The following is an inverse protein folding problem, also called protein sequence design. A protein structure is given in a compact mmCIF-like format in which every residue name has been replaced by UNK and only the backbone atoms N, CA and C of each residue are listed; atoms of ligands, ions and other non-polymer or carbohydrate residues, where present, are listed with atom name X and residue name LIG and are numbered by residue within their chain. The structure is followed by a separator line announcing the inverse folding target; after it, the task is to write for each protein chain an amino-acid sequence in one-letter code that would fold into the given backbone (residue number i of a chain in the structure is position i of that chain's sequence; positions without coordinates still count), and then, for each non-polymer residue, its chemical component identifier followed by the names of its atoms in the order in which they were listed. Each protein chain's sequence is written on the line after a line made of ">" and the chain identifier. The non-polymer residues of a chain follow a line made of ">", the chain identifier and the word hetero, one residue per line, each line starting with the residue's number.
data_IF_039356540761
#
_entry.id   IF_039356540761
#
_cell.length_a   1.000
_cell.length_b   1.000
_cell.length_c   1.000
_cell.angle_alpha   90.00
_cell.angle_beta   90.00
_cell.angle_gamma   90.00
#
_symmetry.space_group_name_H-M   'P 1'
#
loop_
_entity.id
_entity.type
_entity.pdbx_description
1 polymer ?
#
# COMPACT_ATOMS: atom_id res chain seq x y z
N UNK A 1 -8.64 8.60 -17.41
CA UNK A 1 -8.34 8.47 -16.20
C UNK A 1 -9.07 7.28 -15.17
N UNK A 2 -8.24 6.11 -15.21
CA UNK A 2 -8.95 4.94 -14.35
C UNK A 2 -7.81 4.73 -13.32
N UNK A 3 -8.88 3.51 -12.29
CA UNK A 3 -8.11 3.38 -11.07
C UNK A 3 -8.31 2.00 -11.33
N UNK A 4 -7.65 1.48 -10.30
CA UNK A 4 -7.67 0.06 -9.77
C UNK A 4 -7.02 -0.10 -8.36
N UNK A 5 -7.57 -1.16 -7.79
CA UNK A 5 -6.92 -1.42 -6.64
C UNK A 5 -5.91 -2.67 -6.92
N UNK A 6 -5.07 -1.84 -6.07
CA UNK A 6 -3.33 -2.80 -6.06
C UNK A 6 -3.43 -3.63 -4.65
N UNK A 7 -3.50 -3.11 -3.45
CA UNK A 7 -3.15 -4.06 -2.06
C UNK A 7 -3.64 -3.48 -1.16
N UNK A 8 -3.95 -3.91 -0.35
CA UNK A 8 -4.35 -3.87 1.21
C UNK A 8 -3.06 -3.80 1.93
N UNK A 9 -2.39 -2.67 3.03
CA UNK A 9 -0.94 -3.06 3.52
C UNK A 9 -1.40 -3.50 4.89
N UNK A 10 -0.65 -4.82 5.47
CA UNK A 10 -1.10 -4.53 7.06
C UNK A 10 0.25 -4.97 7.62
N UNK A 11 0.62 -3.94 8.64
CA UNK A 11 2.02 -3.54 9.16
C UNK A 11 2.35 -4.38 10.02
N UNK A 12 3.19 -5.27 10.76
CA UNK A 12 3.29 -5.90 11.69
C UNK A 12 4.50 -5.88 11.96
N UNK A 13 4.65 -6.64 13.39
CA UNK A 13 6.14 -6.81 14.21
C UNK A 13 6.47 -8.00 13.85
N UNK A 14 5.67 -9.13 13.49
CA UNK A 14 6.70 -10.33 12.78
C UNK A 14 5.63 -10.48 11.51
N UNK A 15 6.17 -10.36 10.21
CA UNK A 15 5.87 -10.66 9.04
C UNK A 15 5.63 -12.26 8.86
N UNK A 16 6.42 -12.96 9.26
CA UNK A 16 6.39 -14.49 8.74
C UNK A 16 5.20 -14.75 9.58
N UNK A 17 5.33 -14.43 11.21
CA UNK A 17 4.12 -14.97 11.79
C UNK A 17 2.70 -14.90 11.43
N UNK A 18 2.55 -13.46 10.80
CA UNK A 18 1.51 -12.66 10.36
C UNK A 18 1.20 -13.41 9.20
N UNK A 19 2.22 -13.72 7.77
CA UNK A 19 1.70 -14.00 6.68
C UNK A 19 1.62 -15.63 6.96
N UNK A 20 1.94 -16.13 7.98
CA UNK A 20 1.23 -17.78 7.99
C UNK A 20 0.07 -17.85 8.78
N UNK A 21 -0.17 -17.20 9.76
CA UNK A 21 -1.64 -16.67 9.96
C UNK A 21 -2.85 -16.77 8.97
N UNK A 22 -2.61 -15.93 7.99
CA UNK A 22 -3.58 -15.85 6.99
C UNK A 22 -3.70 -17.19 6.27
N UNK A 23 -2.11 -18.37 6.10
CA UNK A 23 -1.98 -19.07 5.31
C UNK A 23 -2.85 -20.55 5.86
N UNK A 24 -2.34 -20.24 7.22
CA UNK A 24 -3.19 -20.93 7.56
C UNK A 24 -4.55 -21.58 8.30
N UNK A 25 -5.23 -20.48 8.89
CA UNK A 25 -6.50 -19.95 9.20
C UNK A 25 -7.28 -19.59 7.99
N UNK A 26 -7.22 -18.56 7.57
CA UNK A 26 -8.07 -18.21 6.28
C UNK A 26 -7.90 -18.32 4.85
N UNK A 27 -7.32 -19.49 4.51
CA UNK A 27 -6.62 -19.86 3.14
C UNK A 27 -6.26 -18.98 2.23
N UNK A 28 -5.05 -18.24 3.08
CA UNK A 28 -4.15 -17.26 2.12
C UNK A 28 -3.45 -18.11 1.14
N UNK A 29 -3.27 -17.75 0.13
CA UNK A 29 -1.81 -17.84 -0.50
C UNK A 29 -0.88 -17.21 -0.89
N UNK A 30 0.54 -17.66 -0.53
CA UNK A 30 1.62 -16.91 -0.45
C UNK A 30 2.07 -16.55 -1.89
N UNK A 31 1.91 -15.44 -2.35
CA UNK A 31 2.12 -14.66 -3.75
C UNK A 31 4.50 -14.62 -3.66
N UNK A 32 4.58 -14.12 -3.02
CA UNK A 32 6.24 -13.74 -3.04
C UNK A 32 6.66 -13.08 -1.46
N UNK A 33 7.98 -13.14 -1.49
CA UNK A 33 8.64 -13.06 -0.36
C UNK A 33 8.65 -11.62 -0.82
N UNK A 34 8.53 -10.07 0.15
CA UNK A 34 9.24 -8.76 -0.59
C UNK A 34 9.77 -8.49 0.16
N UNK A 35 11.45 -8.68 -0.30
CA UNK A 35 12.85 -8.30 0.25
C UNK A 35 13.19 -9.42 1.53
N UNK A 36 13.61 -8.55 2.32
CA UNK A 36 13.73 -8.55 3.78
C UNK A 36 12.49 -8.46 4.65
N UNK A 37 11.63 -7.49 4.29
CA UNK A 37 10.85 -7.16 5.29
C UNK A 37 9.46 -7.69 5.08
N UNK A 38 9.12 -8.79 4.00
CA UNK A 38 7.74 -9.22 4.47
C UNK A 38 7.35 -10.15 3.91
N UNK A 39 6.11 -10.51 3.17
CA UNK A 39 5.22 -11.11 2.16
C UNK A 39 4.15 -10.62 1.74
N UNK A 40 3.75 -10.71 0.40
CA UNK A 40 2.64 -10.80 -0.22
C UNK A 40 2.26 -11.93 -0.53
N UNK A 41 0.69 -12.26 -0.18
CA UNK A 41 0.14 -13.01 -0.33
C UNK A 41 -1.34 -12.57 -0.78
N UNK A 42 -1.81 -13.72 -1.54
CA UNK A 42 -3.92 -13.61 -1.87
C UNK A 42 -4.65 -14.22 -1.10
N UNK A 43 -5.52 -12.79 -0.05
CA UNK A 43 -6.68 -13.07 0.22
C UNK A 43 -8.04 -13.62 -0.55
N UNK A 44 -7.96 -14.51 -1.07
CA UNK A 44 -9.28 -14.70 -2.14
C UNK A 44 -9.35 -13.84 -3.10
N UNK A 45 -8.58 -13.29 -3.44
CA UNK A 45 -8.41 -12.16 -4.40
C UNK A 45 -7.91 -11.14 -4.21
N UNK A 46 -7.90 -10.41 -2.45
CA UNK A 46 -7.53 -9.59 -2.44
C UNK A 46 -6.35 -9.65 -2.14
N UNK A 47 -5.16 -8.75 -2.45
CA UNK A 47 -3.67 -8.98 -2.36
C UNK A 47 -3.30 -8.07 -0.92
N UNK A 48 -2.71 -8.91 -0.27
CA UNK A 48 -1.99 -8.34 1.13
C UNK A 48 -0.68 -7.96 1.10
N UNK A 49 -0.22 -6.83 1.13
CA UNK A 49 1.45 -6.61 1.69
C UNK A 49 1.64 -6.61 3.14
N UNK A 50 2.36 -7.48 3.70
CA UNK A 50 2.41 -7.58 5.09
C UNK A 50 4.15 -7.54 5.28
N UNK A 51 4.43 -6.86 5.85
CA UNK A 51 5.43 -6.39 6.79
C UNK A 51 5.91 -5.77 7.36
N UNK A 52 7.05 -5.50 7.89
CA UNK A 52 7.58 -4.56 9.06
C UNK A 52 7.09 -2.94 8.93
N UNK A 53 7.23 -2.05 10.42
CA UNK A 53 7.39 -0.58 9.84
C UNK A 53 8.96 -0.50 8.95
N UNK A 54 8.48 0.70 8.07
CA UNK A 54 9.95 1.13 6.74
C UNK A 54 10.22 2.16 7.63
N UNK A 55 11.31 2.45 8.28
CA UNK A 55 11.72 2.99 8.15
C UNK A 55 12.21 4.24 7.72
N UNK A 56 12.12 4.14 6.17
CA UNK A 56 12.83 5.17 5.28
C UNK A 56 10.96 6.12 5.26
N UNK A 57 10.19 5.64 5.68
CA UNK A 57 8.82 6.55 5.41
C UNK A 57 8.72 7.64 6.10
N UNK A 58 8.23 8.70 5.97
CA UNK A 58 8.23 10.28 7.01
C UNK A 58 6.78 9.88 7.35
N UNK A 59 6.01 9.82 6.35
CA UNK A 59 4.27 9.74 7.22
C UNK A 59 3.94 9.07 8.66
N UNK A 60 2.84 9.09 8.86
CA UNK A 60 2.79 8.09 10.11
C UNK A 60 2.53 6.61 9.69
N UNK A 61 2.88 6.01 10.36
CA UNK A 61 2.86 4.23 9.77
C UNK A 61 2.43 3.41 11.62
N UNK A 62 1.39 3.21 11.66
CA UNK A 62 0.54 2.24 12.22
C UNK A 62 1.18 0.83 12.32
N UNK A 63 0.19 -0.22 13.21
CA UNK A 63 0.42 -1.42 13.22
C UNK A 63 -0.68 -2.22 12.63
N UNK A 64 -0.89 -2.99 11.97
CA UNK A 64 -2.35 -3.64 11.76
C UNK A 64 -2.53 -3.05 10.08
N UNK A 65 -4.15 -3.00 9.77
CA UNK A 65 -4.20 -2.36 8.77
C UNK A 65 -3.82 -1.25 8.47
N UNK A 66 -3.34 -0.93 7.85
CA UNK A 66 -2.48 0.37 7.72
C UNK A 66 -2.85 1.39 6.46
N UNK A 67 -3.18 0.77 5.51
CA UNK A 67 -3.68 1.72 4.03
C UNK A 67 -4.02 1.01 3.31
N UNK A 68 -4.77 1.47 1.96
CA UNK A 68 -5.18 0.56 0.77
C UNK A 68 -4.29 1.40 -0.23
N UNK A 69 -3.86 0.58 -1.15
CA UNK A 69 -3.45 1.42 -2.40
C UNK A 69 -4.19 1.11 -3.29
N UNK A 70 -4.19 2.36 -4.48
CA UNK A 70 -4.85 1.72 -5.58
C UNK A 70 -3.90 2.65 -6.70
N UNK A 71 -3.91 1.74 -7.98
CA UNK A 71 -2.73 2.12 -9.11
C UNK A 71 -4.03 3.00 -10.15
N UNK A 72 -3.32 4.21 -10.98
CA UNK A 72 -3.63 5.12 -12.12
C UNK A 72 -2.59 4.79 -13.18
N UNK A 73 -3.68 4.87 -14.12
CA UNK A 73 -2.95 4.62 -15.56
C UNK A 73 -2.70 6.39 -15.72
N UNK A 74 -3.12 7.82 -15.04
CA UNK A 74 -2.46 8.73 -15.48
C UNK A 74 -2.35 9.56 -14.30
N UNK A 75 -0.71 9.48 -13.51
CA UNK A 75 -0.92 9.40 -12.18
C UNK A 75 -0.22 11.61 -12.47
N UNK A 76 0.14 12.15 -13.45
CA UNK A 76 -0.06 13.50 -13.19
C UNK A 76 -1.34 13.59 -12.93
N UNK A 77 -2.11 13.64 -13.77
CA UNK A 77 -3.73 14.11 -13.44
C UNK A 77 -4.27 13.72 -12.50
N UNK A 78 -3.98 12.53 -12.12
CA UNK A 78 -4.36 12.06 -10.82
C UNK A 78 -4.03 13.39 -9.57
N UNK A 79 -2.64 13.43 -9.55
CA UNK A 79 -2.35 14.58 -8.43
C UNK A 79 -2.41 15.53 -8.63
N UNK A 80 -2.78 16.30 -9.97
CA UNK A 80 -2.94 17.09 -9.95
C UNK A 80 -4.70 17.56 -9.36
N UNK A 81 -5.62 16.42 -9.75
CA UNK A 81 -7.43 16.52 -9.82
C UNK A 81 -6.81 17.14 -8.01
N UNK A 82 -6.42 16.01 -7.48
CA UNK A 82 -5.86 15.97 -5.93
C UNK A 82 -5.60 17.10 -5.22
N UNK A 83 -5.06 17.83 -5.63
CA UNK A 83 -4.11 19.15 -5.29
C UNK A 83 -5.31 20.41 -5.34
N UNK A 84 -6.01 20.28 -6.40
CA UNK A 84 -6.76 20.94 -7.05
C UNK A 84 -8.29 20.66 -6.13
N UNK A 85 -8.42 19.75 -5.31
CA UNK A 85 -9.61 19.60 -4.81
C UNK A 85 -9.36 19.57 -3.61
N UNK A 86 -8.46 19.80 -3.25
CA UNK A 86 -8.02 20.56 -1.56
C UNK A 86 -7.18 19.21 -0.64
N UNK A 87 -6.97 18.17 -1.55
CA UNK A 87 -6.63 16.91 -0.87
C UNK A 87 -5.12 17.06 -0.16
N UNK A 88 -4.90 16.20 0.62
CA UNK A 88 -3.86 16.62 1.32
C UNK A 88 -2.74 15.61 0.93
N UNK A 89 -1.31 15.98 0.48
CA UNK A 89 -0.35 14.38 0.33
C UNK A 89 0.39 14.93 1.37
N UNK A 90 0.29 13.74 1.97
CA UNK A 90 1.31 13.44 2.81
C UNK A 90 2.76 12.94 2.99
N UNK A 91 3.19 12.14 1.78
CA UNK A 91 4.01 11.81 0.89
C UNK A 91 4.11 11.72 -0.06
N UNK A 92 5.39 12.06 -0.95
CA UNK A 92 5.68 11.60 -2.10
C UNK A 92 6.58 10.80 -2.61
N UNK A 93 6.71 9.63 -2.66
CA UNK A 93 8.28 8.77 -2.50
C UNK A 93 8.92 8.88 -3.74
N UNK A 94 10.35 8.60 -3.91
CA UNK A 94 11.17 8.50 -5.11
C UNK A 94 10.34 7.88 -5.71
N UNK A 95 10.58 7.73 -7.38
CA UNK A 95 10.29 6.60 -8.01
C UNK A 95 11.26 5.45 -7.87
N UNK A 96 10.19 3.88 -7.53
CA UNK A 96 10.59 3.00 -7.47
C UNK A 96 10.20 2.36 -8.47
N UNK A 97 11.40 0.89 -9.44
CA UNK A 97 10.98 0.27 -10.34
C UNK A 97 9.78 1.20 -11.75
N UNK A 98 10.60 2.46 -11.36
CA UNK A 98 10.09 3.48 -12.38
C UNK A 98 8.43 3.49 -12.54
N UNK A 99 7.71 3.51 -11.16
CA UNK A 99 6.71 4.09 -10.66
C UNK A 99 6.40 5.01 -9.89
N UNK A 100 5.80 5.82 -9.97
CA UNK A 100 5.59 7.21 -8.64
C UNK A 100 5.08 6.63 -8.09
N UNK A 101 4.66 7.21 -6.64
CA UNK A 101 3.85 6.67 -5.59
C UNK A 101 3.63 7.58 -4.53
N UNK A 102 2.48 8.15 -4.10
CA UNK A 102 2.21 9.41 -3.00
C UNK A 102 1.39 8.38 -2.08
N UNK A 103 0.97 9.26 -0.96
CA UNK A 103 0.08 8.97 0.31
C UNK A 103 -1.03 10.08 0.26
N UNK A 104 -1.99 10.20 0.26
CA UNK A 104 -2.61 11.06 0.66
C UNK A 104 -3.78 11.02 1.64
N UNK A 105 -3.96 11.96 2.41
CA UNK A 105 -5.02 11.45 3.26
C UNK A 105 -6.34 11.54 3.05
N UNK A 106 -6.95 10.54 3.04
CA UNK A 106 -8.98 10.24 3.15
C UNK A 106 -9.68 11.12 4.58
N UNK A 107 -10.82 11.03 4.37
CA UNK A 107 -11.36 11.71 5.82
C UNK A 107 -11.11 10.75 7.40
N UNK A 108 -11.05 11.28 7.94
CA UNK A 108 -10.98 10.37 9.27
C UNK A 108 -9.27 9.56 9.33
N UNK A 109 -8.12 10.57 8.82
CA UNK A 109 -6.89 9.93 8.54
C UNK A 109 -6.29 8.90 7.79
N UNK A 110 -8.19 8.32 7.07
CA UNK A 110 -7.19 7.19 6.46
C UNK A 110 -6.56 7.32 5.44
N UNK A 111 -5.55 6.61 5.30
CA UNK A 111 -4.21 7.05 4.65
C UNK A 111 -4.08 6.04 2.98
N UNK A 112 -4.12 6.37 1.86
CA UNK A 112 -4.38 6.00 0.42
C UNK A 112 -3.14 5.86 -0.27
N UNK A 113 -2.82 4.73 -0.83
CA UNK A 113 -1.68 4.63 -1.58
C UNK A 113 -1.76 5.17 -3.17
N UNK A 114 -1.28 5.99 -3.65
CA UNK A 114 -1.78 5.97 -5.22
C UNK A 114 -0.20 5.92 -5.91
N UNK A 115 -0.28 4.52 -6.75
CA UNK A 115 0.39 4.36 -7.06
C UNK A 115 0.93 4.02 -9.17
N UNK A 116 1.19 4.63 -9.56
CA UNK A 116 1.71 4.60 -10.73
C UNK A 116 1.22 3.27 -11.92
N UNK A 117 0.59 3.10 -12.39
CA UNK A 117 0.18 1.88 -13.06
C UNK A 117 1.50 1.94 -14.29
N UNK A 118 1.93 0.69 -14.29
CA UNK A 118 3.00 0.29 -14.94
C UNK A 118 2.19 -0.29 -16.85
#
# INVERSE_FOLDING_TARGET
>A
MTFGTHHVHVKTRDPKQTMQFYVDNLGATLIAEVGTRGYRVNLHGLTLNITTLIDTQTREQQYGLEHIALDTDDYPGTLAKLRGNGVRILEELPPTNGRRVCFLEAPDGVQIEVIEKV
#
